data_IF_611209189977
#
_entry.id   IF_611209189977
#
_cell.length_a   1.000
_cell.length_b   1.000
_cell.length_c   1.000
_cell.angle_alpha   90.00
_cell.angle_beta   90.00
_cell.angle_gamma   90.00
#
_symmetry.space_group_name_H-M   'P 1'
#
loop_
_entity.id
_entity.type
_entity.pdbx_description
1 polymer ?
#
# COMPACT_ATOMS: atom_id res chain seq x y z
N UNK A 1 -5.25 -5.14 19.11
CA UNK A 1 -4.42 -5.98 19.56
C UNK A 1 -5.38 -6.36 21.03
N UNK A 2 -5.52 -7.66 21.09
CA UNK A 2 -6.99 -8.00 21.89
C UNK A 2 -5.95 -8.49 23.41
N UNK A 3 -4.87 -7.70 23.68
CA UNK A 3 -4.31 -8.30 25.16
C UNK A 3 -4.36 -9.55 25.02
N UNK A 4 -4.17 -10.71 23.97
CA UNK A 4 -3.73 -11.89 24.76
C UNK A 4 -3.09 -13.15 23.12
N UNK A 5 -2.33 -12.05 22.21
CA UNK A 5 -1.30 -11.66 21.47
C UNK A 5 -2.32 -12.45 20.25
N UNK A 6 -3.66 -12.20 20.17
CA UNK A 6 -4.82 -11.83 18.96
C UNK A 6 -4.87 -10.69 18.27
N UNK A 7 -5.27 -10.66 17.19
CA UNK A 7 -5.61 -9.02 16.26
C UNK A 7 -7.00 -9.66 15.97
N UNK A 8 -7.89 -8.83 15.90
CA UNK A 8 -8.90 -8.65 15.37
C UNK A 8 -8.93 -7.33 13.65
N UNK A 9 -9.12 -8.27 12.98
CA UNK A 9 -9.27 -7.18 11.64
C UNK A 9 -10.41 -6.32 11.81
N UNK A 10 -10.01 -5.15 12.00
CA UNK A 10 -10.55 -3.96 11.86
C UNK A 10 -10.48 -3.34 10.26
N UNK A 11 -9.76 -3.63 9.53
CA UNK A 11 -9.25 -2.97 8.35
C UNK A 11 -10.67 -2.30 7.66
N UNK A 12 -11.98 -3.20 7.15
CA UNK A 12 -12.99 -2.33 6.42
C UNK A 12 -13.54 -1.63 7.73
N UNK A 13 -13.73 -1.67 8.48
CA UNK A 13 -14.56 -0.70 9.75
C UNK A 13 -13.99 0.51 9.86
N UNK A 14 -12.41 0.33 9.66
CA UNK A 14 -11.50 1.31 9.78
C UNK A 14 -11.58 2.15 8.60
N UNK A 15 -11.71 2.05 7.20
CA UNK A 15 -11.96 2.32 6.07
C UNK A 15 -10.65 2.23 5.56
N UNK A 16 -9.76 1.51 6.27
CA UNK A 16 -8.40 1.73 5.79
C UNK A 16 -7.99 0.45 4.19
N UNK A 17 -8.83 -0.24 4.09
CA UNK A 17 -8.82 -1.44 3.11
C UNK A 17 -8.48 -0.73 1.79
N UNK A 18 -7.18 -0.82 1.67
CA UNK A 18 -6.18 -0.37 0.29
C UNK A 18 -6.38 -1.64 -0.78
N UNK A 19 -6.87 -1.23 -1.93
CA UNK A 19 -6.86 -2.39 -3.06
C UNK A 19 -5.51 -2.25 -3.55
N UNK A 20 -5.09 -3.75 -3.93
CA UNK A 20 -4.07 -4.25 -4.70
C UNK A 20 -2.91 -4.06 -3.51
N UNK A 21 -1.30 -4.30 -4.43
CA UNK A 21 0.00 -4.11 -3.37
C UNK A 21 0.51 -2.44 -3.13
N UNK A 22 0.76 -2.61 -1.91
CA UNK A 22 1.53 -1.37 -1.50
C UNK A 22 2.73 -1.52 -1.15
N UNK A 23 3.55 -0.13 -1.20
CA UNK A 23 5.26 0.04 -1.16
C UNK A 23 5.87 0.03 0.13
N UNK A 24 5.01 1.30 0.65
CA UNK A 24 5.48 1.74 2.45
C UNK A 24 4.22 2.45 2.84
N UNK A 25 4.31 2.73 4.05
CA UNK A 25 2.84 3.05 4.97
C UNK A 25 4.35 3.89 6.30
N UNK A 26 3.63 5.31 6.19
CA UNK A 26 3.84 6.06 7.21
C UNK A 26 3.26 6.80 8.29
N UNK A 27 3.08 7.11 9.44
CA UNK A 27 2.22 7.67 9.83
C UNK A 27 2.68 9.35 10.48
N UNK A 28 1.82 10.46 10.02
CA UNK A 28 2.20 12.08 10.70
C UNK A 28 0.50 12.60 10.60
N UNK A 29 0.89 13.47 11.35
CA UNK A 29 -0.10 14.90 11.50
C UNK A 29 -0.47 15.69 10.19
N UNK A 30 -1.19 15.64 9.58
CA UNK A 30 -1.33 16.15 7.98
C UNK A 30 -1.93 17.07 8.22
N UNK A 31 -3.23 17.13 8.99
CA UNK A 31 -4.22 18.42 9.20
C UNK A 31 -3.46 19.47 10.67
N UNK A 32 -2.87 18.91 11.16
CA UNK A 32 -2.37 19.54 12.70
C UNK A 32 -3.60 19.59 13.80
N UNK A 33 -4.45 18.53 13.36
CA UNK A 33 -5.50 18.46 14.64
C UNK A 33 -5.12 17.24 15.92
N UNK A 34 -3.88 17.04 15.96
CA UNK A 34 -2.92 16.41 16.90
C UNK A 34 -3.51 14.69 16.85
N UNK A 35 -3.94 13.93 15.78
CA UNK A 35 -4.26 12.92 15.61
C UNK A 35 -3.30 12.36 14.39
N UNK A 36 -2.62 11.27 14.29
CA UNK A 36 -1.72 10.78 13.32
C UNK A 36 -2.75 10.24 12.66
N UNK A 37 -2.26 10.75 11.32
CA UNK A 37 -3.00 10.05 9.61
C UNK A 37 -1.83 9.42 9.53
N UNK A 38 -2.68 8.03 8.18
CA UNK A 38 -1.95 7.06 7.82
C UNK A 38 -1.83 7.67 6.03
N UNK A 39 -0.68 7.77 6.16
CA UNK A 39 -0.09 7.79 3.92
C UNK A 39 -0.10 6.38 4.09
N UNK A 40 -0.07 5.53 2.81
CA UNK A 40 0.13 4.31 1.91
C UNK A 40 0.31 4.48 0.89
N UNK A 41 2.09 4.56 0.30
CA UNK A 41 2.16 4.62 -0.73
C UNK A 41 2.35 3.22 -1.69
N UNK A 42 1.53 3.99 -3.05
CA UNK A 42 1.31 2.80 -3.83
C UNK A 42 3.05 2.84 -5.09
N UNK A 43 3.13 2.35 -5.91
CA UNK A 43 3.35 2.55 -7.01
C UNK A 43 3.13 2.48 -8.42
N UNK A 44 3.44 0.91 -8.95
CA UNK A 44 2.47 0.09 -9.86
C UNK A 44 1.52 -0.84 -9.55
N UNK A 45 0.56 -0.90 -10.75
CA UNK A 45 -0.61 -2.46 -10.26
C UNK A 45 0.80 -3.66 -11.13
N UNK A 46 1.36 -4.47 -10.14
CA UNK A 46 2.33 -5.06 -10.93
C UNK A 46 1.17 -6.23 -10.84
N UNK A 47 2.04 -7.44 -11.98
CA UNK A 47 1.42 -8.03 -12.42
C UNK A 47 2.71 -9.26 -12.63
N UNK A 48 2.86 -10.71 -12.06
CA UNK A 48 3.88 -11.17 -12.04
C UNK A 48 4.32 -12.20 -13.71
N UNK A 49 3.37 -12.42 -14.19
CA UNK A 49 2.71 -12.78 -15.36
C UNK A 49 3.03 -11.76 -16.28
N UNK A 50 3.64 -10.44 -16.47
CA UNK A 50 3.98 -9.72 -17.48
C UNK A 50 5.19 -9.90 -17.27
N UNK A 51 5.41 -10.37 -18.93
CA UNK A 51 6.93 -10.77 -19.38
C UNK A 51 7.93 -9.41 -20.48
N UNK A 52 8.87 -9.05 -19.94
CA UNK A 52 9.50 -8.28 -20.47
C UNK A 52 10.54 -8.70 -21.39
N UNK A 53 10.58 -10.10 -22.02
CA UNK A 53 11.40 -10.50 -22.91
C UNK A 53 12.79 -11.19 -21.88
N UNK A 54 13.89 -11.82 -22.44
CA UNK A 54 15.05 -12.25 -21.88
C UNK A 54 15.96 -11.34 -21.81
N UNK A 55 17.11 -11.53 -21.11
CA UNK A 55 18.28 -11.02 -21.37
C UNK A 55 19.36 -11.33 -22.15
N UNK A 56 20.81 -11.23 -22.38
CA UNK A 56 21.28 -11.95 -23.68
C UNK A 56 21.42 -13.31 -22.89
N UNK A 57 21.27 -13.79 -21.87
CA UNK A 57 22.14 -15.07 -21.17
C UNK A 57 20.61 -16.12 -21.34
N UNK A 58 19.63 -15.47 -21.74
CA UNK A 58 18.26 -16.47 -21.65
C UNK A 58 17.06 -16.35 -20.30
N UNK A 59 17.74 -15.16 -19.89
CA UNK A 59 17.03 -15.27 -18.40
C UNK A 59 16.14 -14.58 -18.47
N UNK A 60 14.82 -14.42 -17.73
CA UNK A 60 13.61 -13.45 -17.68
C UNK A 60 14.26 -11.91 -17.40
N UNK A 61 14.12 -11.10 -17.64
CA UNK A 61 14.31 -9.85 -17.58
C UNK A 61 13.26 -8.91 -16.85
N UNK A 62 13.51 -8.30 -16.04
CA UNK A 62 12.22 -7.46 -14.96
C UNK A 62 11.71 -6.30 -15.71
N UNK A 63 10.72 -6.43 -15.83
CA UNK A 63 9.58 -5.41 -16.52
C UNK A 63 9.97 -4.20 -15.68
N UNK A 64 10.40 -2.68 -16.64
CA UNK A 64 10.94 -1.64 -15.53
C UNK A 64 9.46 -0.62 -15.63
N UNK A 65 9.12 -0.05 -14.59
CA UNK A 65 8.14 0.20 -14.08
C UNK A 65 7.27 1.06 -15.13
N UNK A 66 7.68 1.66 -15.84
CA UNK A 66 6.88 2.18 -16.63
C UNK A 66 5.79 1.21 -18.05
N UNK A 67 6.24 0.01 -18.01
CA UNK A 67 5.49 -1.04 -18.19
C UNK A 67 4.33 -0.95 -17.82
N UNK A 68 4.20 -1.02 -16.34
CA UNK A 68 2.84 -1.21 -15.90
C UNK A 68 1.99 0.02 -15.20
N UNK A 69 0.64 -0.11 -15.12
CA UNK A 69 -0.34 1.39 -14.82
C UNK A 69 0.83 1.52 -13.62
N UNK A 70 0.45 3.51 -13.40
CA UNK A 70 0.58 3.47 -12.22
C UNK A 70 -0.42 3.40 -11.18
N UNK A 71 -0.49 3.02 -10.00
CA UNK A 71 -1.51 3.31 -8.94
C UNK A 71 -1.29 4.32 -7.74
N UNK A 72 -2.45 5.04 -7.56
CA UNK A 72 -3.01 5.73 -6.55
C UNK A 72 -2.19 5.38 -5.01
N UNK A 73 -1.37 6.59 -4.62
CA UNK A 73 -1.11 6.40 -3.06
C UNK A 73 -2.42 6.25 -2.33
N UNK A 74 -2.16 6.33 -1.15
CA UNK A 74 -3.52 6.43 -0.25
C UNK A 74 -3.72 7.41 0.96
N UNK A 75 -4.05 8.52 1.30
CA UNK A 75 -4.33 9.32 2.64
C UNK A 75 -5.15 9.20 3.50
N UNK A 76 -5.33 8.49 4.64
CA UNK A 76 -6.79 8.55 5.63
C UNK A 76 -6.38 9.39 6.66
N UNK A 77 -7.47 9.95 6.67
CA UNK A 77 -7.83 10.99 7.68
C UNK A 77 -8.07 10.45 8.91
N UNK A 78 -7.33 10.61 10.06
CA UNK A 78 -7.57 9.76 11.99
C UNK A 78 -9.11 10.60 12.23
N UNK A 79 -9.93 9.87 12.28
CA UNK A 79 -11.03 10.47 13.24
C UNK A 79 -10.85 10.60 14.63
N UNK A 80 -10.24 10.07 15.23
CA UNK A 80 -10.11 9.68 16.24
C UNK A 80 -10.96 8.66 17.62
N UNK A 81 -11.77 8.19 16.37
CA UNK A 81 -12.72 7.22 16.70
C UNK A 81 -12.19 5.35 16.25
N UNK A 82 -11.62 5.02 15.80
CA UNK A 82 -11.05 4.28 14.99
C UNK A 82 -11.43 4.28 14.03
N UNK A 83 -12.06 5.23 12.98
CA UNK A 83 -11.80 5.37 11.93
C UNK A 83 -11.05 6.25 11.33
#
# INVERSE_FOLDING_TARGET
NNGNGTFTDVTEKAGVAAPGWSTCAVWFDYDKDGKLDLFVSSFVDYNKETTCGNNRLGQKFYCIPRVFKPRPSHLYHNNGNGT
#
